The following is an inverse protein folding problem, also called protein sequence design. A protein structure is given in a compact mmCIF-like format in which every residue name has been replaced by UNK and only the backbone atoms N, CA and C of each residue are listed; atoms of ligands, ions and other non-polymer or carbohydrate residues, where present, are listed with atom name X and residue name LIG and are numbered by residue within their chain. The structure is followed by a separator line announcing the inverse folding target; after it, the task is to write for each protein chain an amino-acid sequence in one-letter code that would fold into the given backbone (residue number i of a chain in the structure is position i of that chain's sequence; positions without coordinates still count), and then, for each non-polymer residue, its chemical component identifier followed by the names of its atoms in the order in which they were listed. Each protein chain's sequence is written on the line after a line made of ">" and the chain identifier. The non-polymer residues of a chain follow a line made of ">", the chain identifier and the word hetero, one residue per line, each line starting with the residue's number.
data_IF_743264975233
#
_entry.id   IF_743264975233
#
_cell.length_a   1.000
_cell.length_b   1.000
_cell.length_c   1.000
_cell.angle_alpha   90.00
_cell.angle_beta   90.00
_cell.angle_gamma   90.00
#
_symmetry.space_group_name_H-M   'P 1'
#
loop_
_entity.id
_entity.type
_entity.pdbx_description
1 polymer ?
#
# COMPACT_ATOMS: atom_id res chain seq x y z
N UNK A 1 8.97 -12.50 37.83
CA UNK A 1 9.61 -12.10 36.67
C UNK A 1 8.30 -11.20 35.71
N UNK A 2 7.95 -10.30 35.98
CA UNK A 2 6.54 -9.73 35.12
C UNK A 2 7.27 -9.54 33.64
N UNK A 3 6.93 -10.21 32.85
CA UNK A 3 7.27 -9.96 31.22
C UNK A 3 6.54 -8.30 30.90
N UNK A 4 7.39 -7.31 30.79
CA UNK A 4 7.03 -6.03 30.48
C UNK A 4 6.97 -6.19 28.80
N UNK A 5 6.19 -6.48 28.28
CA UNK A 5 5.43 -6.66 27.02
C UNK A 5 5.33 -5.03 26.92
N UNK A 6 5.73 -4.49 26.72
CA UNK A 6 5.20 -2.99 26.10
C UNK A 6 3.99 -3.18 24.97
N UNK A 7 3.25 -2.37 24.69
CA UNK A 7 2.13 -2.60 24.18
C UNK A 7 2.58 -2.52 22.42
N UNK A 8 2.33 -3.76 21.76
CA UNK A 8 2.66 -3.48 20.37
C UNK A 8 2.07 -2.13 19.70
N UNK A 9 3.40 -1.44 19.52
CA UNK A 9 3.33 -0.10 18.46
C UNK A 9 2.18 -0.31 17.28
N UNK A 10 1.06 1.10 17.42
CA UNK A 10 0.13 0.09 16.51
C UNK A 10 0.51 0.42 15.00
N UNK A 11 -0.06 -0.84 14.38
CA UNK A 11 0.32 -1.13 13.41
C UNK A 11 -0.37 -0.15 12.00
N UNK A 12 0.62 0.49 11.21
CA UNK A 12 0.28 1.53 10.49
C UNK A 12 -0.59 1.48 9.50
N UNK A 13 -1.99 2.02 9.09
CA UNK A 13 -2.84 1.80 8.21
C UNK A 13 -2.79 1.79 6.87
N UNK A 14 -3.29 1.09 6.16
CA UNK A 14 -3.67 1.66 4.91
C UNK A 14 -4.67 1.59 4.40
N UNK A 15 -4.98 2.55 3.04
CA UNK A 15 -5.92 2.56 2.24
C UNK A 15 -6.02 2.53 0.93
N UNK A 16 -7.33 1.20 0.21
CA UNK A 16 -6.78 1.60 -1.00
C UNK A 16 -8.24 2.41 -1.50
N UNK A 17 -8.19 3.48 -2.02
CA UNK A 17 -9.49 4.04 -2.79
C UNK A 17 -10.15 3.83 -4.40
N UNK A 18 -11.43 3.21 -4.42
CA UNK A 18 -11.99 3.51 -6.04
C UNK A 18 -12.05 5.05 -6.09
N UNK A 19 -11.69 5.61 -7.09
CA UNK A 19 -11.49 6.71 -7.81
C UNK A 19 -11.99 6.99 -8.78
N UNK A 20 -13.46 7.24 -9.00
CA UNK A 20 -13.60 7.46 -10.46
C UNK A 20 -14.07 8.59 -11.70
N UNK A 21 -13.20 9.29 -10.80
CA UNK A 21 -13.29 11.15 -11.35
C UNK A 21 -12.13 11.47 -11.63
N UNK A 22 -11.33 12.70 -12.66
CA UNK A 22 -11.72 12.34 -13.92
C UNK A 22 -11.68 11.03 -14.85
N UNK A 23 -10.54 10.53 -14.61
CA UNK A 23 -10.34 9.12 -15.11
C UNK A 23 -10.38 7.62 -14.35
N UNK A 24 -11.15 6.88 -14.46
CA UNK A 24 -11.67 5.46 -12.78
C UNK A 24 -9.98 5.12 -12.82
N UNK A 25 -9.51 5.07 -11.51
CA UNK A 25 -8.29 4.46 -11.05
C UNK A 25 -8.64 4.32 -9.66
N UNK A 26 -7.23 3.63 -9.10
CA UNK A 26 -7.25 3.30 -7.53
C UNK A 26 -5.87 4.28 -6.74
N UNK A 27 -6.72 5.08 -5.70
CA UNK A 27 -5.52 5.40 -4.77
C UNK A 27 -5.04 4.55 -3.93
N UNK A 28 -3.60 4.38 -4.18
CA UNK A 28 -3.11 3.79 -2.63
C UNK A 28 -2.57 4.08 -1.92
N UNK A 29 -2.79 3.79 -0.43
CA UNK A 29 -2.55 5.11 0.70
C UNK A 29 -1.74 4.22 1.75
N UNK A 30 -0.71 4.66 1.63
CA UNK A 30 0.24 4.04 3.00
C UNK A 30 0.54 5.07 4.53
N UNK A 31 -0.25 4.65 5.81
CA UNK A 31 0.40 5.59 6.56
C UNK A 31 1.79 5.62 7.12
N UNK A 32 2.82 6.33 7.28
CA UNK A 32 4.03 6.35 7.60
C UNK A 32 4.33 8.09 8.03
N UNK A 33 4.97 8.40 8.94
CA UNK A 33 5.65 9.46 9.55
C UNK A 33 4.60 10.80 9.69
N UNK A 34 3.30 9.75 10.09
CA UNK A 34 1.94 11.12 10.07
C UNK A 34 1.42 11.18 9.10
N UNK A 35 1.52 10.82 7.64
CA UNK A 35 1.22 11.32 6.08
C UNK A 35 0.74 9.55 5.69
N UNK A 36 -0.30 9.92 4.89
CA UNK A 36 -0.39 8.71 3.66
C UNK A 36 0.42 9.25 2.38
N UNK A 37 1.51 8.43 2.30
CA UNK A 37 2.50 8.05 1.18
C UNK A 37 1.59 7.55 0.30
N UNK A 38 0.98 8.37 -0.87
CA UNK A 38 0.32 8.21 -1.41
C UNK A 38 0.50 7.69 -2.76
N UNK A 39 0.03 7.02 -3.97
CA UNK A 39 0.32 6.45 -5.16
C UNK A 39 -1.19 6.18 -6.21
N UNK A 40 -1.48 6.60 -7.11
CA UNK A 40 -2.45 6.13 -7.91
C UNK A 40 -1.93 5.52 -8.86
N UNK A 41 -2.88 4.49 -8.90
CA UNK A 41 -2.64 3.11 -9.78
C UNK A 41 -4.11 2.93 -10.99
N UNK A 42 -3.62 3.28 -12.16
CA UNK A 42 -4.64 3.92 -13.14
C UNK A 42 -5.36 2.49 -13.61
N UNK A 43 -4.81 1.02 -13.52
CA UNK A 43 -5.06 -0.23 -13.90
C UNK A 43 -5.26 -0.78 -12.57
N UNK A 44 -5.37 -0.37 -11.39
CA UNK A 44 -5.62 -1.22 -10.55
C UNK A 44 -4.50 -2.21 -9.82
N UNK A 45 -4.45 -2.42 -8.59
CA UNK A 45 -3.54 -3.41 -7.64
C UNK A 45 -3.47 -4.72 -8.98
N UNK A 46 -1.67 -5.09 -8.97
CA UNK A 46 -2.12 -6.51 -9.84
C UNK A 46 -2.61 -7.57 -8.91
N UNK A 47 -3.79 -8.44 -9.62
CA UNK A 47 -4.62 -9.57 -9.02
C UNK A 47 -3.85 -10.71 -8.79
N UNK A 48 -2.32 -11.03 -9.86
CA UNK A 48 -1.83 -12.00 -9.90
C UNK A 48 -0.02 -11.76 -10.35
N UNK A 49 0.17 -13.12 -9.22
CA UNK A 49 1.67 -12.68 -9.03
C UNK A 49 2.71 -12.42 -10.61
N UNK A 50 3.56 -11.64 -10.83
CA UNK A 50 4.47 -11.37 -11.86
C UNK A 50 3.74 -10.51 -12.82
N UNK A 51 2.68 -10.12 -12.32
CA UNK A 51 1.84 -9.27 -12.91
C UNK A 51 2.26 -7.68 -12.44
N UNK A 52 3.18 -6.57 -13.24
CA UNK A 52 3.43 -5.22 -13.44
C UNK A 52 2.37 -4.26 -13.57
N UNK A 53 1.95 -3.27 -12.72
CA UNK A 53 0.73 -2.01 -12.81
C UNK A 53 1.99 -0.59 -12.90
N UNK A 54 1.66 0.16 -13.46
CA UNK A 54 1.88 1.28 -13.24
C UNK A 54 1.27 1.78 -12.05
N UNK A 55 2.31 2.43 -10.78
CA UNK A 55 1.58 3.61 -10.02
C UNK A 55 2.47 4.58 -10.15
N UNK A 56 1.80 5.85 -9.77
CA UNK A 56 2.04 6.93 -9.82
C UNK A 56 2.57 7.62 -8.84
N UNK A 57 3.36 8.33 -8.32
CA UNK A 57 3.14 8.94 -6.67
C UNK A 57 2.53 10.48 -7.00
N UNK A 58 2.03 10.68 -6.16
CA UNK A 58 1.00 11.70 -5.79
C UNK A 58 1.69 12.39 -4.70
N UNK A 59 1.02 13.47 -4.36
CA UNK A 59 1.69 14.67 -3.25
C UNK A 59 0.47 13.60 -2.04
N UNK A 60 1.85 13.66 -0.70
CA UNK A 60 0.68 13.27 0.57
C UNK A 60 -0.21 13.94 1.04
N UNK A 61 -0.96 12.89 1.53
CA UNK A 61 -2.32 13.52 2.17
C UNK A 61 -2.37 13.14 4.11
N UNK A 62 -3.58 13.91 4.41
CA UNK A 62 -3.55 13.74 5.70
C UNK A 62 -4.47 12.74 6.58
N UNK A 63 -4.06 12.26 7.46
CA UNK A 63 -4.74 10.83 8.03
C UNK A 63 -6.08 10.63 8.08
N UNK A 64 -6.98 11.85 8.12
CA UNK A 64 -8.29 11.80 8.12
C UNK A 64 -8.73 11.61 6.54
N UNK A 65 -7.74 11.39 5.20
CA UNK A 65 -8.10 10.77 4.03
C UNK A 65 -8.00 9.43 4.37
N UNK A 66 -7.79 8.43 5.38
CA UNK A 66 -7.86 7.11 5.74
C UNK A 66 -9.89 6.71 5.46
N UNK A 67 -10.00 7.22 5.45
CA UNK A 67 -12.15 7.03 5.52
C UNK A 67 -12.80 7.77 4.93
N UNK A 68 -11.75 8.75 4.32
CA UNK A 68 -13.09 9.55 3.33
C UNK A 68 -13.31 8.93 2.16
N UNK A 69 -14.64 9.39 1.85
CA UNK A 69 -15.27 9.12 1.06
C UNK A 69 -16.06 10.06 0.20
N UNK A 70 -16.79 10.12 -1.18
CA UNK A 70 -17.08 11.02 -1.36
C UNK A 70 -18.17 10.73 -2.83
N UNK A 71 -18.84 11.17 -3.59
CA UNK A 71 -19.58 10.43 -4.77
C UNK A 71 -19.00 9.74 -5.66
N UNK A 72 -17.93 9.81 -5.76
CA UNK A 72 -16.74 9.25 -6.99
C UNK A 72 -15.51 8.91 -6.12
N UNK A 73 -15.70 8.12 -5.30
CA UNK A 73 -14.79 7.64 -3.99
C UNK A 73 -14.66 7.19 -2.85
N UNK A 74 -14.62 5.83 -3.42
CA UNK A 74 -14.82 4.83 -1.98
C UNK A 74 -13.80 3.98 -1.80
N UNK A 75 -13.99 3.41 -0.55
CA UNK A 75 -13.00 2.44 -0.28
C UNK A 75 -12.77 1.31 -0.74
N UNK A 76 -12.29 0.90 -1.71
CA UNK A 76 -12.48 -0.61 -2.38
C UNK A 76 -11.53 -1.87 -1.05
N UNK A 77 -10.41 -1.10 -0.45
CA UNK A 77 -10.09 -2.19 0.77
C UNK A 77 -9.51 -0.95 1.77
N UNK A 78 -9.56 -1.56 2.98
CA UNK A 78 -9.09 -0.91 4.00
C UNK A 78 -7.78 -1.92 5.28
N UNK A 79 -6.92 -1.82 6.06
CA UNK A 79 -6.35 -2.55 7.18
C UNK A 79 -4.91 -2.25 7.21
N UNK A 80 -4.14 -2.91 7.60
CA UNK A 80 -2.71 -1.55 8.34
C UNK A 80 -1.49 -2.96 6.78
N UNK A 81 -0.27 -2.43 7.14
CA UNK A 81 0.70 -2.76 6.26
C UNK A 81 1.70 -3.02 7.17
N UNK A 82 2.47 -3.83 6.65
CA UNK A 82 3.88 -4.14 7.19
C UNK A 82 5.02 -3.53 5.58
N UNK A 83 6.28 -2.97 6.29
CA UNK A 83 7.69 -3.22 5.69
C UNK A 83 7.85 -4.24 5.57
N UNK A 84 8.53 -4.83 4.74
CA UNK A 84 9.84 -5.68 4.85
C UNK A 84 11.27 -5.29 4.07
N UNK A 85 11.69 -4.64 2.96
CA UNK A 85 12.47 -3.79 2.79
C UNK A 85 12.08 -2.63 1.94
N UNK A 86 12.96 -1.77 1.77
CA UNK A 86 13.33 -0.48 1.45
C UNK A 86 14.88 -0.34 0.90
N UNK A 87 14.86 -0.09 -0.22
CA UNK A 87 16.05 0.65 -1.19
C UNK A 87 15.47 1.73 -1.39
N UNK A 88 16.48 2.57 -2.38
CA UNK A 88 15.79 3.74 -3.36
C UNK A 88 15.48 3.41 -4.79
N UNK A 89 15.30 1.70 -4.88
CA UNK A 89 14.88 1.46 -6.43
C UNK A 89 13.95 0.64 -5.60
N UNK A 90 13.43 0.45 -4.91
CA UNK A 90 12.68 -0.98 -4.32
C UNK A 90 11.67 -0.75 -2.93
N UNK A 91 10.63 -1.19 -2.97
CA UNK A 91 10.08 -1.19 -1.31
C UNK A 91 8.99 -2.19 -1.49
N UNK A 92 9.14 -3.41 -0.40
CA UNK A 92 8.55 -4.44 -0.71
C UNK A 92 7.70 -4.09 0.79
N UNK A 93 6.51 -4.57 0.56
CA UNK A 93 5.28 -4.22 1.76
C UNK A 93 4.32 -5.16 1.90
N UNK A 94 3.41 -5.85 2.63
CA UNK A 94 2.65 -6.21 2.67
C UNK A 94 1.28 -5.45 3.28
N UNK A 95 0.02 -5.79 2.44
CA UNK A 95 -1.13 -5.36 2.63
C UNK A 95 -1.66 -6.39 3.15
N UNK A 96 -2.16 -5.79 4.81
CA UNK A 96 -3.18 -6.68 5.40
C UNK A 96 -4.70 -6.21 5.47
N UNK A 97 -5.39 -6.61 4.18
CA UNK A 97 -6.83 -6.14 3.97
C UNK A 97 -7.56 -6.68 4.60
N UNK A 98 -9.43 -6.12 4.29
CA UNK A 98 -10.29 -7.11 4.55
C UNK A 98 -10.34 -8.49 4.50
N UNK A 99 -10.22 -9.25 3.31
CA UNK A 99 -9.76 -10.57 2.88
C UNK A 99 -8.89 -11.39 2.92
N UNK A 100 -7.89 -10.69 2.81
CA UNK A 100 -6.56 -11.53 2.23
C UNK A 100 -5.12 -10.43 2.38
N UNK A 101 -4.24 -11.18 3.08
CA UNK A 101 -2.82 -10.69 2.64
C UNK A 101 -2.06 -10.13 1.45
N UNK A 102 -1.53 -9.68 0.99
CA UNK A 102 -0.83 -9.53 -0.54
C UNK A 102 0.47 -8.79 -0.14
N UNK A 103 1.35 -9.71 -0.47
CA UNK A 103 2.97 -9.00 -0.81
C UNK A 103 2.99 -7.86 -1.95
N UNK A 104 3.53 -6.49 -2.07
CA UNK A 104 3.65 -5.75 -3.12
C UNK A 104 4.94 -5.48 -3.50
N UNK A 105 5.73 -5.19 -4.29
CA UNK A 105 7.00 -4.62 -4.84
C UNK A 105 6.54 -2.92 -5.13
N UNK A 106 7.04 -2.21 -4.93
CA UNK A 106 7.06 -0.82 -5.54
C UNK A 106 8.73 -0.91 -6.34
N UNK A 107 8.75 -0.51 -7.57
CA UNK A 107 10.35 -0.38 -7.99
C UNK A 107 9.87 0.67 -8.50
N UNK A 108 11.21 2.03 -8.56
CA UNK A 108 11.07 2.91 -9.27
C UNK A 108 11.86 2.90 -10.54
N UNK A 109 11.26 3.71 -11.49
CA UNK A 109 12.29 3.56 -12.98
C UNK A 109 12.70 4.79 -13.17
N UNK A 110 12.75 5.86 -12.24
CA UNK A 110 13.38 7.29 -12.58
C UNK A 110 12.25 7.98 -12.78
N UNK A 111 11.17 7.83 -13.39
CA UNK A 111 9.81 8.45 -13.89
C UNK A 111 8.59 8.38 -13.21
N UNK A 112 8.43 7.17 -12.72
CA UNK A 112 6.99 6.21 -12.16
C UNK A 112 7.72 5.17 -11.31
N UNK A 113 6.52 4.48 -10.75
CA UNK A 113 6.95 3.10 -9.95
C UNK A 113 5.89 2.23 -11.05
N UNK A 114 6.73 0.92 -10.77
CA UNK A 114 6.05 0.03 -10.81
C UNK A 114 5.68 -0.87 -9.85
N UNK A 115 4.33 -1.23 -9.73
CA UNK A 115 3.54 -2.12 -8.54
C UNK A 115 3.87 -3.34 -9.37
N UNK A 116 4.23 -4.54 -8.50
CA UNK A 116 3.96 -5.91 -9.25
C UNK A 116 4.15 -6.83 -7.53
N UNK A 117 2.76 -7.45 -7.74
CA UNK A 117 2.61 -8.87 -6.49
C UNK A 117 3.54 -9.98 -6.83
N UNK A 118 4.18 -10.03 -5.67
CA UNK A 118 4.95 -10.92 -5.74
C UNK A 118 4.30 -12.53 -4.91
N UNK A 119 4.85 -13.22 -5.23
CA UNK A 119 4.51 -14.74 -4.29
C UNK A 119 4.39 -14.06 -2.82
N UNK A 120 4.13 -14.77 -1.79
CA UNK A 120 3.75 -14.75 -0.65
C UNK A 120 5.25 -15.45 0.26
N UNK A 121 6.16 -16.12 -0.66
CA UNK A 121 7.36 -16.52 -0.38
C UNK A 121 8.46 -15.61 0.02
N UNK A 122 8.83 -15.22 1.31
CA UNK A 122 9.59 -14.59 2.17
C UNK A 122 10.70 -15.76 1.74
N UNK A 123 12.30 -15.58 1.02
CA UNK A 123 13.51 -16.14 1.23
C UNK A 123 13.24 -16.95 2.90
N UNK A 124 13.07 -18.31 3.32
CA UNK A 124 14.03 -18.39 4.83
C UNK A 124 15.45 -18.11 4.36
N UNK A 125 15.46 -17.15 5.29
CA UNK A 125 17.31 -16.56 5.44
C UNK A 125 17.86 -18.07 5.77
N UNK A 126 18.85 -18.49 5.15
CA UNK A 126 19.52 -19.50 4.82
C UNK A 126 20.76 -19.32 6.18
#
# INVERSE_FOLDING_TARGET
>A
MGSDTAPPCPRPAFVLHDHRRPRPHFDLRLEQDGVLRSWAVPRGLPDKPGENRLAIAVPDHDLDHLRYEDEHKSIADIGWWEEHDRTPRRFIFTLHGRHDDVRYVLIDTGSDWLLRRTNTQVPADG
#
